data_IF_839803992387
#
_entry.id   IF_839803992387
#
_cell.length_a   1.000
_cell.length_b   1.000
_cell.length_c   1.000
_cell.angle_alpha   90.00
_cell.angle_beta   90.00
_cell.angle_gamma   90.00
#
_symmetry.space_group_name_H-M   'P 1'
#
loop_
_entity.id
_entity.type
_entity.pdbx_description
1 polymer ?
#
# COMPACT_ATOMS: atom_id res chain seq x y z
N UNK A 1 -17.78 56.69 59.91
CA UNK A 1 -16.95 56.82 58.74
C UNK A 1 -16.85 55.32 57.98
N UNK A 2 -17.52 54.05 57.96
CA UNK A 2 -17.79 53.13 57.21
C UNK A 2 -17.91 53.16 56.09
N UNK A 3 -18.81 54.09 55.87
CA UNK A 3 -19.61 53.76 54.19
C UNK A 3 -18.88 54.42 53.51
N UNK A 4 -18.15 55.42 53.27
CA UNK A 4 -17.36 56.50 52.37
C UNK A 4 -15.72 56.11 51.82
N UNK A 5 -15.53 54.98 53.20
CA UNK A 5 -14.43 53.93 52.65
C UNK A 5 -14.72 53.03 51.66
N UNK A 6 -15.88 52.60 52.01
CA UNK A 6 -16.06 51.13 51.09
C UNK A 6 -16.92 51.72 49.43
N UNK A 7 -17.40 52.69 49.52
CA UNK A 7 -17.58 53.06 48.35
C UNK A 7 -16.34 53.71 47.43
N UNK A 8 -15.34 54.14 47.73
CA UNK A 8 -13.92 54.32 47.33
C UNK A 8 -13.82 53.13 46.90
N UNK A 9 -13.02 52.24 47.70
CA UNK A 9 -12.58 51.14 47.34
C UNK A 9 -13.59 50.07 46.17
N UNK A 10 -15.11 50.47 46.03
CA UNK A 10 -15.15 49.64 45.19
C UNK A 10 -15.74 50.27 43.89
N UNK A 11 -15.55 51.65 43.15
CA UNK A 11 -14.82 52.49 42.86
C UNK A 11 -13.95 52.27 41.97
N UNK A 12 -12.85 52.37 42.54
CA UNK A 12 -10.89 51.57 42.75
C UNK A 12 -11.23 50.66 41.76
N UNK A 13 -12.06 49.37 42.05
CA UNK A 13 -12.10 48.09 41.65
C UNK A 13 -13.05 47.99 40.66
N UNK A 14 -13.28 49.01 39.95
CA UNK A 14 -14.24 49.01 38.85
C UNK A 14 -13.77 49.51 37.65
N UNK A 15 -12.43 50.73 37.67
CA UNK A 15 -12.23 51.49 36.97
C UNK A 15 -10.12 50.26 36.71
N UNK A 16 -10.24 49.18 36.82
CA UNK A 16 -9.05 47.86 37.03
C UNK A 16 -9.40 47.40 35.68
N UNK A 17 -10.58 47.27 34.91
CA UNK A 17 -10.99 46.33 34.19
C UNK A 17 -10.88 46.81 32.49
N UNK A 18 -9.82 47.90 32.29
CA UNK A 18 -9.58 48.13 30.39
C UNK A 18 -8.73 47.33 30.52
N UNK A 19 -8.60 45.75 30.48
CA UNK A 19 -7.69 44.77 29.86
C UNK A 19 -8.11 44.14 28.64
N UNK A 20 -9.47 43.74 28.62
CA UNK A 20 -9.88 42.91 27.63
C UNK A 20 -9.88 43.13 25.86
N UNK A 21 -9.58 44.54 25.72
CA UNK A 21 -9.81 44.48 24.71
C UNK A 21 -8.03 44.06 23.87
N UNK A 22 -7.29 44.86 24.45
CA UNK A 22 -5.76 45.05 24.25
C UNK A 22 -5.18 43.38 24.32
N UNK A 23 -5.85 42.69 24.64
CA UNK A 23 -4.87 40.80 24.46
C UNK A 23 -5.93 40.51 23.66
N UNK A 24 -6.74 40.55 23.49
CA UNK A 24 -7.62 40.32 22.21
C UNK A 24 -6.87 40.12 20.88
N UNK A 25 -6.28 40.88 20.39
CA UNK A 25 -5.07 40.91 19.04
C UNK A 25 -3.92 39.76 19.22
N UNK A 26 -3.34 39.81 20.17
CA UNK A 26 -2.22 39.16 21.14
C UNK A 26 -2.51 37.33 20.99
N UNK A 27 -3.66 37.42 21.53
CA UNK A 27 -4.41 35.93 21.81
C UNK A 27 -4.68 35.84 20.07
N UNK A 28 -4.83 36.41 19.21
CA UNK A 28 -5.17 36.14 18.08
C UNK A 28 -4.30 35.47 17.22
N UNK A 29 -2.88 36.59 17.36
CA UNK A 29 -1.61 36.49 17.23
C UNK A 29 -0.54 35.19 17.21
N UNK A 30 -0.94 34.97 18.68
CA UNK A 30 -0.25 33.85 19.08
C UNK A 30 -1.03 32.69 18.78
N UNK A 31 -2.49 32.35 18.64
CA UNK A 31 -2.86 31.22 18.27
C UNK A 31 -2.76 31.46 16.70
N UNK A 32 -2.14 32.02 16.04
CA UNK A 32 -2.50 31.70 14.66
C UNK A 32 -0.57 31.59 14.34
N UNK A 33 0.42 32.09 15.37
CA UNK A 33 1.83 31.64 15.16
C UNK A 33 1.96 30.52 15.64
N UNK A 34 0.84 29.53 16.52
CA UNK A 34 1.37 28.54 17.08
C UNK A 34 0.25 27.50 16.01
N UNK A 35 -0.58 27.62 15.37
CA UNK A 35 -1.22 27.28 14.22
C UNK A 35 -0.40 27.22 13.12
N UNK A 36 0.35 27.98 12.58
CA UNK A 36 1.42 27.83 11.44
C UNK A 36 2.65 27.60 11.41
N UNK A 37 3.27 27.25 12.80
CA UNK A 37 4.33 27.25 13.00
C UNK A 37 4.87 25.91 14.11
N UNK A 38 3.85 25.85 14.85
CA UNK A 38 4.26 24.59 15.77
C UNK A 38 3.01 23.44 15.98
N UNK A 39 1.54 23.81 15.50
CA UNK A 39 0.83 22.94 15.23
C UNK A 39 -0.17 23.21 13.61
N UNK A 40 0.57 22.93 13.01
CA UNK A 40 0.57 23.26 11.34
C UNK A 40 -0.75 22.09 10.68
N UNK A 41 -1.76 22.74 10.26
CA UNK A 41 -2.97 21.74 10.11
C UNK A 41 -2.37 21.10 8.92
N UNK A 42 -2.20 19.56 9.08
CA UNK A 42 -1.56 18.76 7.83
C UNK A 42 -2.49 18.90 6.80
N UNK A 43 -1.57 18.93 5.83
CA UNK A 43 -2.30 19.09 4.95
C UNK A 43 -1.47 18.50 3.75
N UNK A 44 -2.55 16.89 3.75
CA UNK A 44 -2.29 16.23 2.30
C UNK A 44 -2.07 16.72 1.06
N UNK A 45 -0.68 16.74 0.52
CA UNK A 45 -0.58 17.26 -1.09
C UNK A 45 -0.80 16.26 -1.60
N UNK A 46 -1.93 15.82 -2.05
CA UNK A 46 -2.23 14.83 -3.02
C UNK A 46 -1.64 14.48 -4.86
N UNK A 47 -0.89 15.94 -4.76
CA UNK A 47 0.09 15.87 -5.92
C UNK A 47 1.49 15.34 -5.90
N UNK A 48 1.66 15.44 -5.09
CA UNK A 48 3.04 14.92 -4.18
C UNK A 48 3.20 13.58 -3.30
N UNK A 49 3.30 12.20 -3.98
CA UNK A 49 3.07 10.72 -3.72
C UNK A 49 4.16 10.29 -2.11
N UNK A 50 4.93 11.68 -1.95
CA UNK A 50 5.89 11.23 -1.10
C UNK A 50 6.91 10.33 -1.25
N UNK A 51 7.03 9.92 -2.78
CA UNK A 51 8.01 8.70 -2.53
C UNK A 51 9.16 9.34 -4.15
N UNK A 52 10.09 10.16 -4.12
CA UNK A 52 10.71 11.25 -4.93
C UNK A 52 11.95 9.91 -6.05
N UNK A 53 11.73 8.67 -5.79
CA UNK A 53 12.20 7.92 -6.46
C UNK A 53 11.27 7.53 -7.42
N UNK A 54 11.10 7.75 -8.64
CA UNK A 54 10.17 7.57 -10.02
C UNK A 54 10.12 5.76 -10.31
N UNK A 55 11.20 4.76 -10.16
CA UNK A 55 11.01 3.80 -9.96
C UNK A 55 10.56 2.86 -8.72
N UNK A 56 11.02 3.88 -7.47
CA UNK A 56 9.85 2.97 -6.07
C UNK A 56 8.65 3.35 -6.48
N UNK A 57 8.37 4.25 -6.82
CA UNK A 57 7.20 4.84 -7.16
C UNK A 57 6.20 4.13 -8.00
N UNK A 58 6.85 3.77 -9.01
CA UNK A 58 6.60 2.81 -9.99
C UNK A 58 5.78 1.52 -9.90
N UNK A 59 7.20 0.88 -8.79
CA UNK A 59 6.79 -0.36 -7.81
C UNK A 59 5.82 -0.62 -7.18
N UNK A 60 5.57 0.74 -6.12
CA UNK A 60 4.60 1.00 -5.39
C UNK A 60 3.06 0.95 -5.58
N UNK A 61 3.02 1.53 -6.58
CA UNK A 61 1.82 1.99 -7.78
C UNK A 61 1.48 0.69 -8.11
N UNK A 62 2.41 -0.49 -8.89
CA UNK A 62 1.83 -1.84 -9.21
C UNK A 62 1.61 -2.77 -8.71
N UNK A 63 2.60 -2.80 -7.30
CA UNK A 63 2.34 -4.34 -6.40
C UNK A 63 1.62 -4.28 -5.41
N UNK A 64 0.98 -2.92 -5.15
CA UNK A 64 0.04 -2.47 -3.93
C UNK A 64 -0.72 -2.94 -4.00
N UNK A 65 -1.73 -2.74 -5.03
CA UNK A 65 -3.63 -3.64 -5.25
C UNK A 65 -3.05 -4.74 -5.28
N UNK A 66 -2.44 -5.73 -5.98
CA UNK A 66 -2.32 -7.02 -5.84
C UNK A 66 -2.12 -7.44 -4.30
N UNK A 67 -1.00 -6.98 -3.86
CA UNK A 67 -0.28 -7.43 -2.26
C UNK A 67 -1.20 -7.25 -1.52
N UNK A 68 -2.06 -5.98 -1.28
CA UNK A 68 -3.57 -5.63 -0.38
C UNK A 68 -4.54 -6.45 -0.47
N UNK A 69 -4.66 -7.10 -1.97
CA UNK A 69 -6.23 -8.41 -1.89
C UNK A 69 -5.45 -9.70 -1.35
N UNK A 70 -4.00 -9.63 -1.62
CA UNK A 70 -3.43 -11.23 -1.05
C UNK A 70 -3.39 -10.99 0.36
N UNK A 71 -3.15 -9.76 1.09
CA UNK A 71 -3.14 -9.56 2.04
C UNK A 71 -4.47 -9.89 3.05
N UNK A 72 -5.60 -9.23 2.39
CA UNK A 72 -7.20 -9.33 2.58
C UNK A 72 -7.91 -10.63 2.57
N UNK A 73 -7.13 -11.74 1.54
CA UNK A 73 -7.56 -13.32 1.55
C UNK A 73 -6.40 -13.86 2.77
N UNK A 74 -5.70 -13.66 3.34
CA UNK A 74 -4.94 -14.07 4.29
C UNK A 74 -5.48 -13.76 5.42
N UNK A 75 -6.22 -12.56 6.03
CA UNK A 75 -6.57 -12.19 6.77
C UNK A 75 -8.19 -13.23 7.09
N UNK A 76 -8.81 -12.86 6.09
CA UNK A 76 -9.86 -13.45 5.82
C UNK A 76 -9.87 -15.22 5.89
N UNK A 77 -9.37 -16.00 5.60
CA UNK A 77 -8.98 -17.18 6.09
C UNK A 77 -8.30 -17.26 7.33
N UNK A 78 -7.56 -16.45 8.01
CA UNK A 78 -6.99 -16.27 9.38
C UNK A 78 -7.95 -16.47 9.99
N UNK A 79 -9.12 -15.71 9.85
CA UNK A 79 -10.34 -15.40 10.85
C UNK A 79 -11.12 -16.45 10.92
N UNK A 80 -11.08 -17.22 9.92
CA UNK A 80 -11.84 -18.45 10.06
C UNK A 80 -11.58 -19.45 11.56
N UNK A 81 -12.70 -19.79 12.23
CA UNK A 81 -11.81 -20.69 13.35
C UNK A 81 -12.20 -22.08 13.37
N UNK A 82 -13.47 -22.31 12.57
CA UNK A 82 -13.77 -23.51 12.50
C UNK A 82 -13.85 -24.00 10.69
N UNK A 83 -13.51 -25.35 10.91
CA UNK A 83 -13.62 -26.06 9.67
C UNK A 83 -14.83 -25.41 8.68
N UNK A 84 -14.19 -25.09 7.36
CA UNK A 84 -15.77 -23.92 6.93
C UNK A 84 -16.78 -25.11 6.06
N UNK A 85 -18.25 -24.84 6.02
CA UNK A 85 -19.36 -25.25 5.40
C UNK A 85 -18.98 -24.90 3.28
N UNK A 86 -19.92 -25.65 2.82
CA UNK A 86 -19.91 -25.20 1.48
C UNK A 86 -20.60 -23.97 1.33
N UNK A 87 -21.16 -23.45 2.03
CA UNK A 87 -21.60 -21.86 1.99
C UNK A 87 -20.64 -20.60 2.10
N UNK A 88 -20.32 -21.12 3.08
CA UNK A 88 -18.54 -19.83 3.79
C UNK A 88 -17.40 -20.22 2.72
N UNK A 89 -17.34 -21.25 1.87
CA UNK A 89 -16.25 -21.68 0.59
C UNK A 89 -16.89 -20.62 -0.69
N UNK A 90 -18.44 -21.26 -1.33
CA UNK A 90 -18.87 -20.18 -1.89
C UNK A 90 -19.00 -18.54 -1.35
N UNK A 91 -19.20 -17.68 -0.24
CA UNK A 91 -18.76 -16.58 -0.18
C UNK A 91 -17.14 -15.87 -0.18
N UNK A 92 -16.56 -16.90 0.49
CA UNK A 92 -15.21 -16.57 -0.21
C UNK A 92 -14.69 -16.64 -0.95
N UNK A 93 -15.15 -17.08 -2.08
CA UNK A 93 -15.04 -17.10 -3.85
C UNK A 93 -15.76 -16.00 -4.25
N UNK A 94 -16.53 -16.02 -3.63
CA UNK A 94 -17.27 -14.46 -4.26
C UNK A 94 -16.80 -13.11 -3.77
N UNK A 95 -16.10 -13.10 -2.45
CA UNK A 95 -15.61 -12.14 -2.14
C UNK A 95 -13.73 -12.04 -2.81
N UNK A 96 -13.51 -12.63 -3.32
CA UNK A 96 -12.67 -12.87 -3.96
C UNK A 96 -12.38 -13.82 -5.44
N UNK A 97 -13.03 -12.87 -6.69
CA UNK A 97 -13.02 -13.70 -8.02
C UNK A 97 -11.84 -14.24 -8.62
N UNK A 98 -10.80 -13.65 -8.01
CA UNK A 98 -9.89 -14.31 -9.16
C UNK A 98 -8.94 -15.70 -8.48
N UNK A 99 -9.34 -15.92 -7.07
CA UNK A 99 -9.57 -17.34 -6.45
C UNK A 99 -9.42 -18.43 -7.74
N UNK A 100 -8.84 -19.50 -8.15
CA UNK A 100 -8.78 -20.43 -8.80
C UNK A 100 -10.09 -21.24 -7.94
N UNK A 101 -9.60 -21.82 -6.81
CA UNK A 101 -10.42 -22.44 -6.26
C UNK A 101 -9.99 -22.62 -4.60
N UNK A 102 -10.90 -23.77 -3.37
CA UNK A 102 -10.80 -23.89 -2.64
C UNK A 102 -10.93 -24.96 -1.99
N UNK A 103 -10.48 -25.41 -1.00
CA UNK A 103 -10.47 -26.93 -0.92
C UNK A 103 -10.17 -27.03 0.84
N UNK A 104 -10.95 -27.94 1.38
CA UNK A 104 -10.79 -28.10 2.99
C UNK A 104 -10.41 -30.04 2.68
N UNK A 105 -9.06 -30.13 3.24
CA UNK A 105 -8.62 -31.16 3.72
C UNK A 105 -8.46 -32.13 5.08
N UNK A 106 -8.50 -33.10 5.18
CA UNK A 106 -8.59 -33.52 6.40
C UNK A 106 -7.36 -33.77 6.84
N UNK A 107 -7.24 -34.41 8.00
CA UNK A 107 -5.57 -34.49 9.06
C UNK A 107 -4.86 -35.60 7.69
N UNK A 108 -5.37 -36.62 7.56
CA UNK A 108 -4.97 -37.43 6.39
C UNK A 108 -4.69 -36.79 4.98
N UNK A 109 -5.45 -35.71 4.83
CA UNK A 109 -5.23 -34.99 3.27
C UNK A 109 -5.86 -35.46 2.52
N UNK A 110 -6.80 -35.86 2.75
CA UNK A 110 -8.10 -36.53 1.78
C UNK A 110 -9.20 -35.32 1.76
N UNK A 111 -9.81 -34.85 0.64
CA UNK A 111 -10.17 -33.67 0.23
C UNK A 111 -11.43 -33.95 0.56
N UNK A 112 -12.00 -32.79 1.86
CA UNK A 112 -13.16 -33.52 2.21
C UNK A 112 -14.29 -32.35 1.76
N UNK A 113 -13.82 -31.38 0.88
CA UNK A 113 -15.20 -30.11 0.23
C UNK A 113 -13.78 -29.65 -0.84
N UNK A 114 -14.09 -29.11 -2.11
CA UNK A 114 -13.51 -28.06 -3.07
C UNK A 114 -14.91 -27.81 -3.49
N UNK A 115 -14.44 -26.43 -4.01
CA UNK A 115 -14.98 -25.44 -5.06
C UNK A 115 -13.84 -24.89 -5.69
N UNK A 116 -14.17 -24.62 -7.13
CA UNK A 116 -15.25 -25.59 -8.03
C UNK A 116 -15.00 -26.86 -7.67
N UNK A 117 -16.01 -27.79 -7.98
CA UNK A 117 -16.12 -29.33 -7.57
C UNK A 117 -14.83 -29.82 -9.12
N UNK A 118 -15.46 -29.13 -10.22
CA UNK A 118 -14.43 -29.47 -11.64
C UNK A 118 -13.35 -28.17 -11.62
N UNK A 119 -12.14 -28.43 -11.79
CA UNK A 119 -10.41 -27.68 -12.23
C UNK A 119 -10.31 -27.77 -13.55
N UNK A 120 -9.95 -26.90 -14.09
CA UNK A 120 -9.34 -27.10 -15.07
C UNK A 120 -8.15 -27.69 -14.86
N UNK A 121 -7.26 -27.22 -13.90
CA UNK A 121 -6.17 -27.17 -13.68
C UNK A 121 -6.23 -28.35 -12.14
N UNK A 122 -5.53 -29.09 -12.26
CA UNK A 122 -5.54 -30.37 -11.53
C UNK A 122 -4.23 -29.54 -10.64
N UNK A 123 -4.92 -29.71 -9.16
CA UNK A 123 -3.74 -29.25 -7.81
C UNK A 123 -3.79 -30.07 -7.26
N UNK A 124 -1.74 -30.64 -7.00
CA UNK A 124 -1.70 -31.18 -6.09
C UNK A 124 -1.78 -30.46 -4.72
N UNK A 125 -2.56 -30.69 -3.53
CA UNK A 125 -2.16 -30.90 -2.01
C UNK A 125 -1.12 -31.63 -1.06
N UNK A 126 -0.72 -32.77 -1.54
CA UNK A 126 -0.06 -33.18 -1.12
C UNK A 126 1.48 -32.71 -0.31
N UNK A 127 2.22 -31.72 -0.84
CA UNK A 127 3.17 -30.42 -0.22
C UNK A 127 2.80 -29.47 0.68
N UNK A 128 0.89 -29.66 0.54
CA UNK A 128 0.80 -28.67 2.04
C UNK A 128 1.10 -29.40 3.41
N UNK A 129 0.42 -31.09 3.06
CA UNK A 129 0.55 -32.06 4.18
C UNK A 129 1.62 -31.94 4.88
N UNK A 130 2.96 -31.95 4.06
CA UNK A 130 4.23 -32.12 4.41
C UNK A 130 4.79 -31.07 5.25
N UNK A 131 4.09 -29.67 4.95
CA UNK A 131 4.33 -28.97 5.97
C UNK A 131 3.28 -28.47 7.62
N UNK A 132 3.51 -29.98 8.25
CA UNK A 132 2.82 -30.54 9.42
C UNK A 132 3.42 -29.69 10.69
N UNK A 133 4.66 -29.55 10.99
CA UNK A 133 5.29 -28.76 11.74
C UNK A 133 4.81 -27.00 12.07
N UNK A 134 4.47 -26.95 11.02
CA UNK A 134 3.64 -25.58 10.89
C UNK A 134 2.14 -25.54 11.49
N UNK A 135 1.80 -26.88 11.12
CA UNK A 135 0.96 -26.63 11.99
C UNK A 135 0.47 -27.24 13.38
N UNK A 136 1.45 -28.00 13.63
CA UNK A 136 2.07 -27.88 14.99
C UNK A 136 2.04 -26.57 15.78
N UNK A 137 2.82 -25.35 15.00
CA UNK A 137 2.78 -24.28 15.70
C UNK A 137 1.51 -23.47 15.52
N UNK A 138 0.35 -23.94 15.04
CA UNK A 138 -0.54 -23.19 14.39
C UNK A 138 -0.38 -21.81 13.78
N UNK A 139 0.74 -22.13 12.66
CA UNK A 139 1.22 -21.25 11.40
C UNK A 139 0.47 -21.57 10.19
N UNK A 140 0.00 -20.88 9.37
CA UNK A 140 -0.17 -21.22 8.11
C UNK A 140 1.06 -21.50 7.24
N UNK A 141 0.10 -22.21 5.67
CA UNK A 141 1.54 -22.53 4.53
C UNK A 141 1.22 -21.75 4.08
N UNK A 142 2.35 -21.88 3.02
CA UNK A 142 1.64 -21.53 1.45
C UNK A 142 2.29 -22.00 0.95
N UNK A 143 2.08 -22.92 -0.48
CA UNK A 143 3.49 -23.04 -1.37
C UNK A 143 3.23 -23.28 -2.91
N UNK A 144 4.23 -23.18 -3.63
CA UNK A 144 3.91 -22.90 -5.15
C UNK A 144 4.11 -23.76 -5.90
N UNK A 145 2.96 -24.61 -6.54
CA UNK A 145 3.18 -25.71 -7.53
C UNK A 145 2.93 -25.26 -9.42
N UNK A 146 3.99 -25.81 -9.57
CA UNK A 146 4.17 -25.51 -11.22
C UNK A 146 3.66 -26.39 -11.67
N UNK A 147 3.14 -26.17 -12.95
CA UNK A 147 1.78 -27.22 -14.04
C UNK A 147 2.13 -26.30 -15.19
N UNK A 148 2.17 -27.45 -16.05
CA UNK A 148 1.76 -26.86 -17.82
C UNK A 148 1.35 -25.85 -18.08
N UNK A 149 0.09 -25.41 -17.25
CA UNK A 149 -0.59 -24.27 -17.57
C UNK A 149 -0.36 -23.27 -16.57
N UNK A 150 0.87 -23.35 -16.10
CA UNK A 150 1.63 -22.07 -14.91
C UNK A 150 1.79 -22.60 -13.64
N UNK A 151 1.95 -21.70 -12.38
CA UNK A 151 2.38 -21.84 -11.07
C UNK A 151 1.02 -21.74 -10.63
N UNK A 152 0.72 -22.37 -9.96
CA UNK A 152 -0.91 -22.03 -8.73
C UNK A 152 -0.06 -21.98 -7.65
N UNK A 153 -0.76 -20.68 -6.71
CA UNK A 153 -0.28 -20.37 -5.92
C UNK A 153 -1.24 -20.85 -4.42
N UNK A 154 -0.97 -21.73 -3.49
CA UNK A 154 -1.78 -22.42 -2.71
C UNK A 154 -1.71 -21.55 -0.96
N UNK A 155 -1.97 -21.03 -0.36
CA UNK A 155 -2.34 -20.97 1.17
C UNK A 155 -3.09 -21.88 2.00
N UNK A 156 -2.36 -23.03 2.52
CA UNK A 156 -3.09 -23.26 3.70
C UNK A 156 -2.71 -22.92 5.12
N UNK A 157 -4.36 -23.04 5.74
CA UNK A 157 -5.03 -22.42 7.13
C UNK A 157 -4.89 -24.10 8.10
N UNK A 158 -4.22 -24.51 9.17
CA UNK A 158 -4.42 -25.35 9.79
C UNK A 158 -5.97 -24.82 10.59
N UNK A 159 -6.76 -26.24 10.30
CA UNK A 159 -8.22 -26.25 11.03
C UNK A 159 -8.08 -27.20 12.65
N UNK A 160 -8.44 -26.71 13.80
CA UNK A 160 -8.51 -27.48 14.91
C UNK A 160 -10.02 -27.33 15.18
N UNK A 161 -10.29 -28.57 16.06
CA UNK A 161 -11.49 -28.99 16.80
C UNK A 161 -11.24 -29.10 17.93
N UNK A 162 -10.87 -28.90 19.00
CA UNK A 162 -10.80 -29.10 20.67
C UNK A 162 -9.27 -28.83 20.48
N UNK A 163 -8.62 -28.25 19.95
CA UNK A 163 -7.11 -28.38 20.03
C UNK A 163 -6.50 -29.50 19.33
N UNK A 164 -7.13 -30.28 18.70
CA UNK A 164 -6.74 -31.56 17.37
C UNK A 164 -6.70 -30.58 16.34
N UNK A 165 -5.54 -30.62 15.55
CA UNK A 165 -5.40 -30.73 14.51
C UNK A 165 -6.40 -31.64 13.39
N UNK A 166 -7.20 -30.80 12.44
CA UNK A 166 -8.21 -31.77 11.96
C UNK A 166 -8.05 -31.85 10.21
N UNK A 167 -6.98 -30.81 9.94
CA UNK A 167 -6.75 -30.81 8.46
C UNK A 167 -6.31 -29.37 8.09
N UNK A 168 -6.71 -28.95 6.71
CA UNK A 168 -6.06 -27.33 7.03
C UNK A 168 -7.42 -26.86 5.81
N UNK A 169 -7.69 -25.45 5.89
CA UNK A 169 -8.55 -24.80 4.49
C UNK A 169 -7.37 -24.63 3.81
N UNK A 170 -7.77 -25.28 2.27
CA UNK A 170 -6.91 -24.30 1.56
C UNK A 170 -7.81 -22.95 0.45
N UNK A 171 -6.88 -21.84 -0.05
CA UNK A 171 -7.14 -21.46 -1.11
C UNK A 171 -5.93 -21.03 -2.03
N UNK A 172 -6.50 -21.15 -3.47
CA UNK A 172 -5.41 -21.78 -4.61
C UNK A 172 -6.07 -20.47 -5.69
N UNK A 173 -4.66 -20.02 -6.64
CA UNK A 173 -5.14 -19.32 -7.48
C UNK A 173 -3.62 -19.15 -8.33
N UNK A 174 -4.32 -18.88 -9.38
CA UNK A 174 -2.95 -18.43 -10.66
C UNK A 174 -2.75 -16.77 -10.07
N UNK A 175 -1.50 -16.40 -10.03
CA UNK A 175 -0.65 -15.30 -10.19
C UNK A 175 -0.96 -13.99 -10.93
N UNK A 176 -1.23 -14.55 -11.93
CA UNK A 176 -1.81 -13.42 -13.72
C UNK A 176 -3.23 -13.11 -13.26
N UNK A 177 -4.07 -13.64 -12.68
CA UNK A 177 -5.33 -13.31 -12.38
C UNK A 177 -5.16 -12.55 -11.10
N UNK A 178 -4.68 -12.62 -10.55
CA UNK A 178 -4.50 -11.52 -9.29
C UNK A 178 -3.76 -10.28 -9.78
N UNK A 179 -2.72 -10.30 -10.77
CA UNK A 179 -1.91 -9.42 -11.02
C UNK A 179 -2.96 -8.15 -12.09
N UNK A 180 -4.71 -8.62 -12.26
CA UNK A 180 -4.83 -7.59 -13.46
C UNK A 180 -5.38 -6.69 -12.52
N UNK A 181 -5.61 -6.78 -11.28
CA UNK A 181 -5.65 -5.57 -10.00
C UNK A 181 -4.64 -4.82 -10.20
N UNK A 182 -3.02 -5.21 -10.40
CA UNK A 182 -2.30 -3.98 -11.03
C UNK A 182 -2.71 -2.66 -12.19
N UNK A 183 -2.88 -1.58 -12.40
CA UNK A 183 -2.84 -0.51 -13.10
C UNK A 183 -2.38 -1.34 -14.35
N UNK A 184 -1.15 -1.56 -14.66
CA UNK A 184 -0.24 -1.95 -16.08
C UNK A 184 0.57 -3.25 -15.64
N UNK A 185 -0.50 -4.32 -15.20
CA UNK A 185 -0.12 -5.88 -15.12
C UNK A 185 1.28 -6.00 -15.77
N UNK A 186 1.59 -5.74 -17.13
CA UNK A 186 2.85 -6.27 -18.07
C UNK A 186 4.03 -5.58 -17.56
N UNK A 187 3.77 -4.60 -16.74
CA UNK A 187 5.27 -3.71 -16.26
C UNK A 187 5.15 -4.85 -15.00
N UNK A 188 4.73 -5.50 -13.98
CA UNK A 188 4.62 -6.02 -12.96
C UNK A 188 5.17 -7.70 -12.76
N UNK A 189 6.35 -7.52 -12.50
CA UNK A 189 7.07 -9.38 -12.54
C UNK A 189 6.38 -9.58 -11.28
N UNK A 190 6.37 -11.13 -10.40
CA UNK A 190 6.17 -11.88 -9.88
C UNK A 190 6.27 -12.91 -9.96
N UNK A 191 7.45 -13.16 -8.58
CA UNK A 191 8.33 -14.69 -8.53
C UNK A 191 8.74 -14.86 -7.32
N UNK A 192 8.59 -16.49 -7.26
CA UNK A 192 9.56 -17.05 -6.00
C UNK A 192 11.19 -17.42 -6.11
N UNK A 193 11.87 -17.78 -5.45
CA UNK A 193 13.00 -18.35 -5.28
C UNK A 193 12.84 -19.78 -6.22
N UNK A 194 13.16 -19.80 -7.56
CA UNK A 194 13.19 -20.97 -8.49
C UNK A 194 11.98 -21.11 -9.68
N UNK A 195 11.05 -20.45 -9.39
CA UNK A 195 10.22 -20.08 -10.27
C UNK A 195 9.52 -18.88 -10.75
N UNK A 196 8.94 -18.60 -11.82
CA UNK A 196 7.91 -17.15 -12.78
C UNK A 196 6.38 -17.69 -11.88
N UNK A 197 6.28 -16.45 -11.29
CA UNK A 197 4.62 -16.50 -11.29
C UNK A 197 3.56 -15.79 -12.02
N UNK A 198 4.01 -14.86 -12.31
CA UNK A 198 4.24 -13.66 -13.41
C UNK A 198 5.15 -13.28 -14.13
N UNK A 199 5.46 -13.08 -15.26
CA UNK A 199 6.45 -12.35 -16.02
C UNK A 199 6.35 -11.19 -16.58
N UNK A 200 4.69 -10.78 -16.50
CA UNK A 200 4.65 -9.73 -17.48
C UNK A 200 5.09 -9.50 -18.75
N UNK A 201 5.69 -8.45 -19.28
CA UNK A 201 5.85 -8.05 -21.00
C UNK A 201 7.31 -8.87 -21.32
N UNK A 202 7.84 -9.17 -20.06
CA UNK A 202 9.04 -9.60 -19.99
C UNK A 202 9.71 -10.71 -19.01
N UNK A 203 9.29 -11.52 -19.95
CA UNK A 203 9.72 -13.06 -19.48
C UNK A 203 10.87 -13.67 -19.22
N UNK A 204 11.47 -12.92 -20.13
CA UNK A 204 13.06 -13.31 -19.96
C UNK A 204 14.03 -12.49 -18.58
N UNK A 205 13.46 -11.49 -18.41
CA UNK A 205 14.32 -10.83 -16.82
C UNK A 205 13.85 -11.50 -16.07
N UNK A 206 12.50 -11.96 -15.61
CA UNK A 206 11.64 -12.65 -14.76
C UNK A 206 12.09 -14.38 -14.61
N UNK A 207 12.88 -15.00 -15.39
CA UNK A 207 13.26 -15.82 -15.64
C UNK A 207 14.70 -15.92 -15.33
N UNK A 208 15.39 -14.49 -15.46
CA UNK A 208 16.69 -14.51 -14.62
C UNK A 208 16.47 -14.06 -13.30
N UNK A 209 15.69 -13.40 -13.30
CA UNK A 209 15.23 -12.67 -11.65
C UNK A 209 15.18 -14.14 -10.87
N UNK A 210 14.11 -15.27 -11.52
CA UNK A 210 13.70 -16.19 -10.20
C UNK A 210 14.72 -17.03 -10.09
N UNK A 211 15.64 -17.18 -10.94
CA UNK A 211 16.91 -17.84 -10.62
C UNK A 211 18.35 -17.36 -10.03
N UNK A 212 17.72 -16.03 -9.27
CA UNK A 212 18.83 -15.61 -8.42
C UNK A 212 19.57 -16.32 -6.83
N UNK A 213 20.42 -16.27 -5.98
CA UNK A 213 20.53 -16.92 -5.08
C UNK A 213 19.98 -16.16 -4.10
N UNK A 214 17.92 -15.78 -4.09
CA UNK A 214 17.71 -15.29 -3.23
C UNK A 214 17.57 -15.49 -1.53
N UNK A 215 18.05 -16.71 -1.49
CA UNK A 215 18.72 -17.48 -0.32
C UNK A 215 19.52 -16.07 0.55
N UNK A 216 20.46 -15.39 0.19
CA UNK A 216 21.58 -15.21 0.13
C UNK A 216 21.40 -13.30 0.17
N UNK A 217 20.26 -13.09 -1.24
CA UNK A 217 19.95 -11.29 -0.91
C UNK A 217 19.26 -11.55 -0.10
N UNK A 218 18.24 -11.92 0.53
CA UNK A 218 17.04 -11.55 1.49
C UNK A 218 17.92 -11.88 3.29
N UNK A 219 18.89 -12.00 3.15
CA UNK A 219 19.46 -12.33 4.27
C UNK A 219 19.98 -11.04 4.98
N UNK A 220 20.06 -9.66 4.13
CA UNK A 220 20.20 -8.14 4.49
C UNK A 220 19.47 -7.49 4.43
N UNK A 221 18.51 -7.78 3.27
CA UNK A 221 17.57 -6.77 2.07
C UNK A 221 16.44 -7.71 1.75
N UNK A 222 15.07 -6.51 1.99
CA UNK A 222 13.89 -7.07 1.27
C UNK A 222 13.83 -6.03 0.37
N UNK A 223 14.45 -5.27 0.03
CA UNK A 223 14.21 -4.55 -1.87
C UNK A 223 15.77 -3.84 -1.97
N UNK A 224 15.65 -3.96 -3.31
CA UNK A 224 16.69 -3.69 -3.87
C UNK A 224 16.87 -3.99 -5.50
N UNK A 225 18.02 -3.61 -6.10
CA UNK A 225 18.17 -3.35 -7.85
C UNK A 225 18.90 -4.64 -8.59
N UNK A 226 18.67 -4.81 -9.36
CA UNK A 226 19.33 -6.19 -10.09
C UNK A 226 19.36 -5.57 -11.70
N UNK A 227 20.60 -5.53 -12.28
CA UNK A 227 20.94 -5.40 -13.80
C UNK A 227 20.75 -6.67 -14.50
N UNK A 228 19.87 -6.29 -15.65
CA UNK A 228 20.13 -7.62 -16.74
C UNK A 228 20.25 -6.84 -18.16
N UNK A 229 21.38 -7.44 -19.10
CA UNK A 229 21.27 -6.33 -20.37
C UNK A 229 21.24 -5.24 -20.13
N UNK A 230 21.41 -4.49 -19.15
CA UNK A 230 21.62 -3.16 -19.26
C UNK A 230 20.34 -2.71 -19.13
N UNK A 231 19.01 -3.20 -18.44
CA UNK A 231 18.20 -2.35 -17.53
C UNK A 231 18.25 -3.06 -16.17
N UNK A 232 17.72 -1.64 -15.64
CA UNK A 232 18.01 -2.21 -13.70
C UNK A 232 16.41 -2.29 -13.50
N UNK A 233 16.61 -3.49 -13.02
CA UNK A 233 15.10 -3.89 -12.69
C UNK A 233 15.06 -3.65 -10.58
N UNK A 234 13.97 -3.00 -10.12
CA UNK A 234 13.83 -2.93 -8.74
C UNK A 234 12.95 -3.92 -7.96
N UNK A 235 13.29 -4.63 -7.11
CA UNK A 235 12.86 -5.68 -6.40
C UNK A 235 12.58 -5.28 -5.21
N UNK A 236 11.40 -6.07 -4.57
CA UNK A 236 10.74 -5.78 -3.58
C UNK A 236 10.20 -7.33 -3.18
N UNK A 237 11.02 -8.09 -1.98
CA UNK A 237 10.32 -8.94 -1.34
C UNK A 237 9.08 -9.27 -0.35
N UNK A 238 8.33 -9.93 -0.57
CA UNK A 238 6.98 -9.94 0.60
C UNK A 238 6.76 -11.68 1.29
N UNK A 239 6.47 -11.81 2.30
CA UNK A 239 6.17 -13.15 2.39
C UNK A 239 5.04 -13.53 2.37
N UNK A 240 4.96 -14.80 2.13
CA UNK A 240 3.26 -15.37 1.70
C UNK A 240 3.34 -16.71 3.36
N UNK A 241 3.05 -16.26 4.34
CA UNK A 241 3.44 -17.84 5.28
C UNK A 241 5.21 -17.82 5.27
N UNK A 242 5.35 -19.01 5.22
CA UNK A 242 6.89 -19.02 4.32
C UNK A 242 7.35 -18.86 2.94
N UNK A 243 6.78 -19.18 2.20
CA UNK A 243 6.78 -18.69 0.58
C UNK A 243 7.71 -17.32 0.53
N UNK A 244 8.50 -16.83 -0.08
CA UNK A 244 8.69 -15.57 -0.52
C UNK A 244 8.29 -15.31 -1.99
N UNK A 245 7.52 -14.17 -1.42
CA UNK A 245 7.23 -13.46 -2.63
C UNK A 245 8.31 -12.23 -3.41
N UNK A 246 8.87 -12.21 -4.81
CA UNK A 246 9.87 -11.37 -4.83
C UNK A 246 8.78 -10.33 -6.12
N UNK A 247 8.24 -8.86 -5.69
CA UNK A 247 7.71 -8.18 -7.39
C UNK A 247 9.21 -7.11 -7.03
N UNK A 248 8.94 -7.55 -8.73
CA UNK A 248 10.24 -6.29 -9.29
C UNK A 248 9.28 -6.08 -10.81
N UNK A 249 9.75 -4.50 -11.39
CA UNK A 249 9.43 -3.89 -12.15
C UNK A 249 10.46 -3.29 -12.70
N UNK A 250 11.00 -2.94 -13.94
CA UNK A 250 11.90 -2.20 -14.79
C UNK A 250 12.03 -0.57 -14.14
N UNK A 251 12.86 -0.32 -13.75
CA UNK A 251 13.08 0.85 -13.53
C UNK A 251 13.08 2.28 -14.26
N UNK A 252 12.23 3.14 -13.64
CA UNK A 252 11.77 4.31 -14.67
C UNK A 252 12.48 4.98 -14.85
N UNK A 253 12.98 5.06 -16.43
CA UNK A 253 13.61 6.39 -16.74
C UNK A 253 13.57 7.69 -16.08
N UNK A 254 15.00 8.32 -15.93
CA UNK A 254 15.05 9.42 -15.33
C UNK A 254 14.27 10.47 -15.72
N UNK A 255 12.54 10.99 -15.12
CA UNK A 255 12.25 12.13 -15.42
C UNK A 255 12.86 13.16 -15.79
N UNK A 256 12.89 13.57 -17.23
CA UNK A 256 13.36 14.49 -17.29
C UNK A 256 13.03 15.92 -16.84
N UNK A 257 13.97 16.62 -15.72
CA UNK A 257 13.79 17.77 -14.74
C UNK A 257 12.90 18.95 -15.54
N UNK A 258 11.64 19.27 -15.33
CA UNK A 258 11.09 20.19 -15.66
C UNK A 258 11.87 21.84 -15.30
N UNK A 259 12.03 22.19 -16.91
CA UNK A 259 13.16 23.38 -16.29
C UNK A 259 11.98 23.97 -15.19
N UNK A 260 12.48 24.80 -14.57
CA UNK A 260 12.10 25.46 -14.00
C UNK A 260 12.07 26.72 -14.40
N UNK A 261 10.53 27.05 -14.41
CA UNK A 261 9.70 28.28 -15.51
C UNK A 261 10.71 29.37 -14.97
N UNK A 262 11.58 29.92 -16.30
CA UNK A 262 11.78 31.38 -16.17
C UNK A 262 10.94 32.09 -15.77
N UNK A 263 11.54 33.13 -14.61
CA UNK A 263 10.58 34.58 -14.14
C UNK A 263 10.49 35.45 -14.96
N UNK A 264 8.97 35.06 -15.48
CA UNK A 264 8.14 36.15 -16.11
C UNK A 264 8.84 36.93 -16.01
N UNK A 265 9.10 38.30 -16.78
CA UNK A 265 9.51 39.71 -16.53
C UNK A 265 8.25 40.24 -16.13
N UNK A 266 8.50 40.81 -15.09
CA UNK A 266 7.64 41.86 -14.33
C UNK A 266 7.28 43.16 -15.29
N UNK A 267 5.65 43.54 -15.13
CA UNK A 267 5.35 44.07 -16.70
C UNK A 267 5.97 45.70 -16.59
N UNK A 268 6.77 46.82 -17.05
CA UNK A 268 7.12 47.57 -16.87
C UNK A 268 6.05 48.37 -16.28
N UNK A 269 6.21 49.24 -15.01
CA UNK A 269 5.20 50.18 -15.36
C UNK A 269 4.92 51.31 -16.30
N UNK A 270 3.64 51.40 -16.67
CA UNK A 270 3.41 52.20 -17.73
C UNK A 270 3.53 53.62 -17.12
N UNK A 271 3.97 54.75 -17.73
CA UNK A 271 4.43 56.23 -17.46
C UNK A 271 3.30 56.39 -18.20
N UNK A 272 2.44 57.20 -17.14
CA UNK A 272 1.10 58.33 -17.63
C UNK A 272 1.67 59.18 -18.63
N UNK A 273 1.33 59.20 -19.93
CA UNK A 273 1.60 60.45 -20.73
C UNK A 273 0.28 61.05 -21.09
N UNK A 274 -0.55 62.26 -21.09
CA UNK A 274 -1.47 62.94 -21.34
C UNK A 274 -2.34 63.73 -20.76
N UNK A 275 -1.57 65.31 -20.25
CA UNK A 275 -2.40 66.05 -19.92
C UNK A 275 -2.01 67.38 -21.01
N UNK A 276 -3.52 67.20 -21.69
CA UNK A 276 -3.81 68.40 -22.93
C UNK A 276 -4.36 69.40 -22.09
N UNK A 277 -3.67 70.65 -22.36
CA UNK A 277 -3.67 72.11 -22.21
C UNK A 277 -5.15 72.57 -22.24
N UNK A 278 -5.67 72.91 -21.72
CA UNK A 278 -7.05 73.80 -21.51
C UNK A 278 -6.52 75.25 -22.59
N UNK A 279 -7.14 76.08 -23.28
CA UNK A 279 -7.34 77.12 -24.14
C UNK A 279 -7.14 78.19 -23.36
N UNK A 280 -6.88 79.36 -22.48
CA UNK A 280 -6.78 80.77 -22.08
C UNK A 280 -6.75 81.96 -22.95
N UNK A 281 -8.36 82.41 -23.49
CA UNK A 281 -8.53 83.80 -24.33
C UNK A 281 -7.86 84.49 -23.96
N UNK A 282 -7.68 85.85 -25.31
CA UNK A 282 -7.62 87.00 -24.90
C UNK A 282 -7.84 87.90 -23.25
N UNK A 283 -7.53 88.67 -22.73
CA UNK A 283 -6.91 90.25 -23.27
C UNK A 283 -5.30 90.45 -22.26
#
# INVERSE_FOLDING_TARGET
>A
MSKRVFLVLLACALFALPGCDTVKPYVKSSKRFYKDWINTDPTIDLQNPGISDPSVRKLANLFTPVDERMEFLVRSLSAQDLPPNEEWCQGLMEAFPWLSGVAVLTDSGSVALKLPSFSMKAVDFAPLMDLGSRYKERKMAAYVAASELGAEVMIAKPLYIDSEFKGVLVAHFDMGALTKLSPEPGQLMVLTPGSVLWGGDDTAAAETLAKLNWKNLLKSEVTGEYKIGGTSYLWQARFLAQERLVYAVAAAKPEPKQAKPEPQPTPKAETPAGANPTPATQE
#
